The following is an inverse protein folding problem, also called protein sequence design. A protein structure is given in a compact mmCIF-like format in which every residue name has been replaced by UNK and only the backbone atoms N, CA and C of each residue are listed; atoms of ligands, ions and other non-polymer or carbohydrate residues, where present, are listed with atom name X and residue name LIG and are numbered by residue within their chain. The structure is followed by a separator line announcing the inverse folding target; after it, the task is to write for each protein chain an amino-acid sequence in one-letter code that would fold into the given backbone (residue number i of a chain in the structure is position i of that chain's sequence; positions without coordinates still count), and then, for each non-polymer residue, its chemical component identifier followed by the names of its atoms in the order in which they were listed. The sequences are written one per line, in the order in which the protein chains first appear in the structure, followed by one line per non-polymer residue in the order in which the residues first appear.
data_IF_995553297804
#
_entry.id   IF_995553297804
#
_cell.length_a   1.000
_cell.length_b   1.000
_cell.length_c   1.000
_cell.angle_alpha   90.00
_cell.angle_beta   90.00
_cell.angle_gamma   90.00
#
_symmetry.space_group_name_H-M   'P 1'
#
loop_
_entity.id
_entity.type
_entity.pdbx_description
1 polymer ?
#
# COMPACT_ATOMS: atom_id res chain seq x y z
N UNK A 1 -20.25 -14.97 12.19
CA UNK A 1 -18.95 -14.92 12.02
C UNK A 1 -18.14 -13.47 12.80
N UNK A 2 -16.89 -13.71 13.23
CA UNK A 2 -16.49 -12.82 13.84
C UNK A 2 -16.08 -11.65 12.68
N UNK A 3 -16.23 -11.78 11.57
CA UNK A 3 -16.42 -10.68 10.34
C UNK A 3 -17.94 -9.98 10.03
N UNK A 4 -18.59 -11.03 10.10
CA UNK A 4 -19.97 -10.20 9.85
C UNK A 4 -20.64 -9.42 11.17
N UNK A 5 -19.55 -9.54 12.33
CA UNK A 5 -20.08 -8.39 13.46
C UNK A 5 -19.22 -7.35 13.57
N UNK A 6 -17.67 -7.30 12.96
CA UNK A 6 -17.04 -5.89 12.45
C UNK A 6 -17.69 -5.09 11.41
N UNK A 7 -18.27 -6.03 10.53
CA UNK A 7 -18.79 -4.85 9.53
C UNK A 7 -20.07 -4.53 9.92
N UNK A 8 -20.88 -4.99 10.42
CA UNK A 8 -22.13 -4.94 11.31
C UNK A 8 -22.45 -3.45 12.10
N UNK A 9 -20.85 -3.64 12.92
CA UNK A 9 -20.46 -2.17 13.97
C UNK A 9 -19.92 -1.56 13.28
N UNK A 10 -19.21 -1.45 12.03
CA UNK A 10 -18.74 -0.48 11.39
C UNK A 10 -19.96 0.55 10.60
N UNK A 11 -21.01 -0.68 10.35
CA UNK A 11 -21.93 0.03 9.27
C UNK A 11 -22.66 0.90 10.43
N UNK A 12 -23.46 0.67 11.62
CA UNK A 12 -24.24 1.26 13.05
C UNK A 12 -23.30 2.20 13.25
N UNK A 13 -21.59 2.03 13.31
CA UNK A 13 -20.89 3.50 13.50
C UNK A 13 -21.52 4.82 12.38
N UNK A 14 -21.45 4.29 11.17
CA UNK A 14 -21.36 4.71 9.87
C UNK A 14 -22.61 5.54 10.09
N UNK A 15 -23.79 5.06 10.37
CA UNK A 15 -25.54 5.64 10.50
C UNK A 15 -25.62 6.55 11.45
N UNK A 16 -24.08 6.88 11.96
CA UNK A 16 -24.42 7.71 13.10
C UNK A 16 -23.99 9.40 12.79
N UNK A 17 -23.04 9.11 11.39
CA UNK A 17 -22.16 10.19 11.11
C UNK A 17 -23.39 11.59 10.60
N UNK A 18 -24.70 10.67 10.04
CA UNK A 18 -25.96 11.85 9.67
C UNK A 18 -26.13 12.75 11.32
N UNK A 19 -25.96 12.40 12.10
CA UNK A 19 -26.66 13.03 13.39
C UNK A 19 -25.73 14.30 13.50
N UNK A 20 -24.47 14.37 13.23
CA UNK A 20 -23.07 16.04 13.11
C UNK A 20 -23.80 16.73 12.33
N UNK A 21 -23.80 18.22 12.74
CA UNK A 21 -23.56 18.85 11.73
C UNK A 21 -22.91 18.67 10.59
N UNK A 22 -22.72 19.37 9.28
CA UNK A 22 -22.01 19.34 8.34
C UNK A 22 -20.90 19.84 8.51
N UNK A 23 -20.72 21.35 9.25
CA UNK A 23 -19.52 21.62 9.91
C UNK A 23 -18.58 21.24 10.97
N UNK A 24 -19.05 20.09 11.64
CA UNK A 24 -18.70 19.50 12.58
C UNK A 24 -17.69 18.38 12.73
N UNK A 25 -16.58 18.82 12.13
CA UNK A 25 -15.43 18.17 11.82
C UNK A 25 -14.50 17.35 12.72
N UNK A 26 -14.59 18.15 14.09
CA UNK A 26 -13.74 18.27 15.28
C UNK A 26 -14.97 17.12 15.82
N UNK A 27 -16.38 17.08 16.21
CA UNK A 27 -17.29 15.31 16.70
C UNK A 27 -17.04 14.44 15.87
N UNK A 28 -16.95 14.78 14.33
CA UNK A 28 -17.07 13.41 13.34
C UNK A 28 -15.77 12.80 13.68
N UNK A 29 -14.66 13.34 13.63
CA UNK A 29 -13.56 12.69 13.66
C UNK A 29 -13.58 11.68 14.28
N UNK A 30 -13.22 11.20 15.28
CA UNK A 30 -13.27 9.95 16.60
C UNK A 30 -14.28 9.14 15.68
N UNK A 31 -15.88 9.35 15.19
CA UNK A 31 -15.88 8.43 14.70
C UNK A 31 -16.35 7.70 13.58
N UNK A 32 -14.92 8.72 13.11
CA UNK A 32 -14.47 7.98 11.56
C UNK A 32 -12.99 7.47 12.17
N UNK A 33 -12.80 7.46 12.67
CA UNK A 33 -11.26 6.58 13.31
C UNK A 33 -11.77 5.24 13.65
N UNK A 34 -13.09 5.27 15.09
CA UNK A 34 -13.49 4.18 14.94
C UNK A 34 -14.07 3.42 14.01
N UNK A 35 -14.32 3.41 12.86
CA UNK A 35 -15.41 3.14 11.30
C UNK A 35 -13.80 2.42 11.05
N UNK A 36 -12.93 3.07 10.97
CA UNK A 36 -11.54 3.06 10.09
C UNK A 36 -10.77 1.74 11.17
N UNK A 37 -10.60 2.12 12.67
CA UNK A 37 -10.20 0.92 13.15
C UNK A 37 -11.18 -0.31 13.16
N UNK A 38 -11.95 -0.64 13.19
CA UNK A 38 -13.38 -1.66 13.00
C UNK A 38 -12.79 -2.58 11.56
N UNK A 39 -12.89 -1.48 10.19
CA UNK A 39 -12.98 -2.02 8.85
C UNK A 39 -11.21 -2.26 8.76
N UNK A 40 -10.37 -2.02 9.38
CA UNK A 40 -9.36 -2.69 9.55
C UNK A 40 -8.93 -4.18 9.83
N UNK A 41 -9.91 -3.91 11.01
CA UNK A 41 -10.09 -5.04 12.12
C UNK A 41 -10.38 -7.06 10.98
N UNK A 42 -11.56 -5.69 10.29
CA UNK A 42 -12.74 -6.89 9.83
C UNK A 42 -11.48 -7.26 8.42
N UNK A 43 -11.11 -6.57 8.10
CA UNK A 43 -9.84 -6.93 6.73
C UNK A 43 -9.12 -8.30 6.95
N UNK A 44 -8.42 -7.82 8.42
CA UNK A 44 -7.68 -9.13 8.91
C UNK A 44 -8.33 -10.29 9.10
N UNK A 45 -9.28 -10.22 9.76
CA UNK A 45 -10.39 -11.58 9.91
C UNK A 45 -10.50 -12.28 8.34
N UNK A 46 -10.76 -10.75 7.22
CA UNK A 46 -11.39 -11.65 6.01
C UNK A 46 -9.69 -12.36 5.23
N UNK A 47 -9.02 -11.61 5.43
CA UNK A 47 -7.28 -12.48 4.81
C UNK A 47 -6.90 -13.59 5.38
N UNK A 48 -7.45 -13.63 7.01
CA UNK A 48 -7.04 -14.94 7.16
C UNK A 48 -8.19 -15.95 6.57
N UNK A 49 -9.53 -15.84 6.56
CA UNK A 49 -10.35 -16.67 5.47
C UNK A 49 -9.92 -16.97 4.39
N UNK A 50 -9.89 -15.88 3.85
CA UNK A 50 -9.59 -16.19 2.33
C UNK A 50 -7.93 -17.20 2.53
N UNK A 51 -6.94 -16.77 3.41
CA UNK A 51 -5.94 -17.79 3.42
C UNK A 51 -6.41 -19.49 3.88
N UNK A 52 -7.26 -19.13 4.72
CA UNK A 52 -7.71 -20.59 5.38
C UNK A 52 -8.22 -21.65 3.75
N UNK A 53 -9.09 -20.25 3.20
CA UNK A 53 -9.65 -21.04 1.99
C UNK A 53 -8.72 -21.57 1.05
N UNK A 54 -7.66 -20.78 0.64
CA UNK A 54 -6.83 -20.87 -0.07
C UNK A 54 -5.69 -22.45 0.17
N UNK A 55 -5.42 -22.68 1.28
CA UNK A 55 -4.17 -23.15 1.96
C UNK A 55 -4.46 -24.33 2.76
N UNK A 56 -5.84 -23.90 3.34
CA UNK A 56 -6.57 -25.02 4.52
C UNK A 56 -5.96 -25.22 5.49
N UNK A 57 -4.73 -24.26 5.77
CA UNK A 57 -4.03 -23.96 7.57
C UNK A 57 -4.25 -22.52 8.18
N UNK A 58 -4.89 -22.48 8.85
CA UNK A 58 -4.63 -21.07 10.14
C UNK A 58 -3.01 -20.56 9.61
N UNK A 59 -2.94 -19.30 9.48
CA UNK A 59 -1.85 -18.54 9.54
C UNK A 59 -1.21 -18.53 10.93
N UNK A 60 0.29 -18.80 10.89
CA UNK A 60 0.47 -18.49 12.45
C UNK A 60 0.37 -17.47 12.93
N UNK A 61 0.25 -17.16 14.21
CA UNK A 61 -0.39 -15.90 14.81
C UNK A 61 1.38 -14.47 14.87
N UNK A 62 1.07 -14.16 13.89
CA UNK A 62 1.80 -13.12 13.42
C UNK A 62 2.16 -11.98 15.16
N UNK A 63 2.48 -12.23 15.30
CA UNK A 63 2.87 -11.09 16.82
C UNK A 63 3.33 -9.56 16.18
N UNK A 64 2.10 -8.58 16.38
CA UNK A 64 1.81 -7.44 15.35
C UNK A 64 3.14 -6.59 16.98
N UNK A 65 4.26 -6.16 16.34
CA UNK A 65 5.06 -5.34 16.96
C UNK A 65 4.41 -3.92 17.09
N UNK A 66 4.00 -3.60 17.65
CA UNK A 66 3.54 -2.05 18.12
C UNK A 66 4.31 -1.18 17.55
N UNK A 67 4.06 -0.13 17.39
CA UNK A 67 4.69 1.15 17.01
C UNK A 67 5.79 1.85 16.59
N UNK A 68 6.16 1.28 15.15
CA UNK A 68 7.65 1.69 14.73
C UNK A 68 7.27 1.84 13.14
N UNK A 69 7.21 3.02 12.60
CA UNK A 69 7.27 3.09 11.56
C UNK A 69 8.17 3.20 10.61
N UNK A 70 8.18 1.74 10.25
CA UNK A 70 9.11 1.51 8.78
C UNK A 70 9.25 2.15 7.88
N UNK A 71 10.50 2.64 7.68
CA UNK A 71 10.85 3.68 6.06
C UNK A 71 10.10 2.47 4.96
N UNK A 72 8.73 3.18 4.23
CA UNK A 72 8.17 2.75 3.39
C UNK A 72 7.80 1.40 3.62
N UNK A 73 6.74 0.99 3.63
CA UNK A 73 5.62 -0.42 3.46
C UNK A 73 5.92 -0.89 2.65
N UNK A 74 5.16 -1.95 1.92
CA UNK A 74 5.47 -2.75 0.81
C UNK A 74 4.17 -2.01 -0.60
N UNK A 75 3.46 -1.27 0.20
CA UNK A 75 2.67 -0.31 -0.59
C UNK A 75 3.33 0.63 -0.82
N UNK A 76 4.48 1.62 -0.08
CA UNK A 76 4.94 2.44 -0.99
C UNK A 76 6.18 2.35 -1.63
N UNK A 77 6.99 0.93 -1.42
CA UNK A 77 7.75 0.68 -2.52
C UNK A 77 7.13 0.20 -3.51
N UNK A 78 6.20 -0.56 -3.26
CA UNK A 78 5.48 -0.70 -5.15
C UNK A 78 4.81 0.35 -5.86
N UNK A 79 4.33 1.51 -5.25
CA UNK A 79 3.85 2.33 -6.14
C UNK A 79 4.90 3.35 -6.08
N UNK A 80 6.48 3.39 -5.49
CA UNK A 80 7.81 3.71 -6.29
C UNK A 80 7.86 3.19 -7.56
N UNK A 81 7.69 1.96 -7.23
CA UNK A 81 8.24 1.09 -8.79
C UNK A 81 7.66 1.15 -9.79
N UNK A 82 6.47 1.52 -9.26
CA UNK A 82 5.64 2.17 -10.53
C UNK A 82 6.12 3.37 -11.04
N UNK A 83 6.30 4.53 -10.05
CA UNK A 83 6.61 5.72 -10.77
C UNK A 83 7.90 5.71 -11.22
N UNK A 84 8.74 4.62 -10.79
CA UNK A 84 10.16 4.35 -11.55
C UNK A 84 10.05 4.02 -13.18
N UNK A 85 8.93 2.92 -13.24
CA UNK A 85 8.43 2.25 -14.70
C UNK A 85 8.37 3.53 -15.27
N UNK A 86 7.39 4.47 -15.26
CA UNK A 86 7.16 5.29 -15.97
C UNK A 86 8.28 6.02 -16.13
N UNK A 87 8.87 6.40 -15.61
CA UNK A 87 9.99 7.64 -15.80
C UNK A 87 10.99 6.62 -16.72
N UNK A 88 11.14 5.42 -16.44
CA UNK A 88 12.04 4.47 -17.58
C UNK A 88 11.30 4.89 -19.26
N UNK A 89 10.04 4.43 -19.23
CA UNK A 89 9.35 4.61 -19.78
C UNK A 89 9.37 5.90 -20.78
N UNK A 90 9.52 6.93 -20.02
CA UNK A 90 9.17 8.33 -20.72
C UNK A 90 10.93 8.11 -21.37
N UNK A 91 11.86 8.44 -20.47
CA UNK A 91 13.06 8.20 -20.73
C UNK A 91 13.46 7.70 -21.93
N UNK A 92 13.25 6.67 -21.88
CA UNK A 92 13.63 5.56 -23.28
C UNK A 92 12.62 6.08 -24.24
N UNK A 93 12.04 6.80 -24.75
CA UNK A 93 11.07 7.24 -25.64
C UNK A 93 11.73 8.64 -25.92
N UNK A 94 11.99 9.15 -24.92
CA UNK A 94 12.85 10.76 -25.21
C UNK A 94 14.19 10.57 -25.90
N UNK A 95 14.92 9.46 -25.96
CA UNK A 95 16.18 8.94 -26.49
C UNK A 95 15.95 8.52 -27.66
N UNK A 96 14.38 7.68 -28.06
CA UNK A 96 14.00 7.02 -29.49
C UNK A 96 13.99 8.26 -30.09
N UNK A 97 13.25 9.20 -30.06
CA UNK A 97 12.47 10.24 -30.57
C UNK A 97 13.38 11.09 -30.92
N UNK A 98 14.03 11.66 -29.88
CA UNK A 98 15.71 12.66 -30.05
C UNK A 98 17.10 12.10 -29.95
N UNK A 99 17.60 11.22 -30.78
CA UNK A 99 19.09 9.99 -30.56
C UNK A 99 20.00 11.23 -29.86
N UNK A 100 20.18 12.48 -31.09
CA UNK A 100 21.24 13.48 -31.52
C UNK A 100 20.96 14.60 -30.69
N UNK A 101 20.34 14.36 -29.97
CA UNK A 101 20.05 15.52 -28.66
C UNK A 101 21.40 15.88 -27.84
N UNK A 102 21.26 17.09 -27.69
CA UNK A 102 23.01 17.67 -26.81
C UNK A 102 22.67 17.03 -25.28
N UNK A 103 21.63 16.22 -24.91
CA UNK A 103 21.22 15.68 -23.44
C UNK A 103 20.92 13.99 -23.36
N UNK A 104 20.95 13.65 -24.89
CA UNK A 104 21.00 12.36 -25.11
C UNK A 104 21.90 11.56 -24.42
N UNK A 105 22.68 11.57 -23.87
CA UNK A 105 23.96 11.55 -22.83
C UNK A 105 23.54 11.08 -22.07
N UNK A 106 23.00 12.32 -21.21
CA UNK A 106 22.61 12.27 -19.72
C UNK A 106 21.13 11.90 -19.12
N UNK A 107 20.70 11.45 -20.45
CA UNK A 107 19.43 10.98 -20.32
C UNK A 107 19.67 9.24 -20.47
N UNK A 108 20.56 8.68 -21.01
CA UNK A 108 20.90 7.31 -20.95
C UNK A 108 21.31 7.51 -19.70
N UNK A 109 22.68 8.13 -19.09
CA UNK A 109 22.86 7.87 -17.83
C UNK A 109 22.13 8.01 -16.39
N UNK A 110 21.17 8.82 -16.60
CA UNK A 110 20.21 8.65 -15.98
C UNK A 110 18.82 7.27 -15.92
N UNK A 111 19.00 6.76 -17.37
CA UNK A 111 18.12 6.01 -17.66
C UNK A 111 18.94 4.57 -16.93
N UNK A 112 20.06 4.60 -16.79
CA UNK A 112 20.98 3.22 -16.11
C UNK A 112 20.68 3.64 -14.86
N UNK A 113 20.81 4.99 -14.29
CA UNK A 113 20.49 5.13 -12.50
C UNK A 113 18.96 4.50 -12.11
N UNK A 114 17.89 4.75 -12.80
CA UNK A 114 16.60 4.46 -12.71
C UNK A 114 16.35 2.89 -12.86
N UNK A 115 17.03 2.15 -13.70
CA UNK A 115 17.13 0.93 -13.96
C UNK A 115 18.15 0.24 -12.60
N UNK A 116 19.17 0.98 -12.46
CA UNK A 116 19.40 0.11 -11.04
C UNK A 116 18.61 0.21 -10.02
N UNK A 117 18.09 1.67 -9.75
CA UNK A 117 16.71 2.31 -8.86
C UNK A 117 15.92 0.85 -8.39
N UNK A 118 15.32 0.53 -9.98
CA UNK A 118 14.23 -0.22 -9.89
C UNK A 118 14.63 -1.80 -9.52
N UNK A 119 15.86 -1.87 -9.91
CA UNK A 119 16.13 -3.51 -9.25
C UNK A 119 16.82 -3.70 -7.89
N UNK A 120 17.28 -2.55 -7.30
CA UNK A 120 17.03 -2.30 -5.89
C UNK A 120 15.69 -2.35 -4.97
N UNK A 121 14.77 -1.85 -5.54
CA UNK A 121 13.15 -1.11 -5.18
C UNK A 121 12.94 -2.88 -5.48
N UNK A 122 13.14 -3.96 -6.56
CA UNK A 122 12.37 -5.42 -6.34
C UNK A 122 13.04 -5.81 -5.63
N UNK A 123 14.18 -5.66 -5.11
CA UNK A 123 15.18 -6.52 -4.32
C UNK A 123 14.43 -6.24 -2.49
N UNK A 124 14.28 -5.26 -2.24
CA UNK A 124 13.60 -4.93 -1.20
C UNK A 124 12.09 -5.28 -0.98
N UNK A 125 11.28 -5.28 -2.41
CA UNK A 125 10.28 -5.78 -1.94
C UNK A 125 10.16 -6.99 -2.14
N UNK A 126 10.76 -7.77 -2.80
CA UNK A 126 11.03 -9.37 -2.54
C UNK A 126 11.46 -9.62 -1.09
N UNK A 127 12.47 -9.07 -0.33
CA UNK A 127 12.83 -9.36 0.85
C UNK A 127 12.03 -9.02 2.15
N UNK A 128 11.18 -7.91 1.70
CA UNK A 128 10.06 -7.53 2.48
C UNK A 128 8.75 -8.54 2.49
N UNK A 129 8.65 -9.17 1.10
CA UNK A 129 7.29 -10.16 0.88
C UNK A 129 7.53 -11.57 1.40
N UNK A 130 9.10 -11.51 1.64
CA UNK A 130 9.01 -13.17 2.09
C UNK A 130 10.10 -13.75 3.71
N UNK A 131 10.07 -11.78 4.10
CA UNK A 131 10.40 -11.46 5.88
C UNK A 131 9.06 -11.30 6.48
N UNK A 132 7.80 -11.37 5.72
CA UNK A 132 6.61 -11.48 6.22
C UNK A 132 6.37 -13.09 6.08
N UNK A 133 6.45 -14.01 5.33
CA UNK A 133 6.31 -14.93 5.56
C UNK A 133 6.86 -15.99 6.72
#
# INVERSE_FOLDING_TARGET
MQADGLHRAAALLSNTLHEYRPDDVAGVKPVIEQILAKREEWKRVMLQVEHVKKTGKLPDPVQVPSSVPPANGLAELKLELARINVNISKTKKKLEQNPEHKKAQHWAADLDKLEALKDDLKTQIVALTYATT
#
